data_IF_271222341108
#
_entry.id   IF_271222341108
#
_cell.length_a   1.000
_cell.length_b   1.000
_cell.length_c   1.000
_cell.angle_alpha   90.00
_cell.angle_beta   90.00
_cell.angle_gamma   90.00
#
_symmetry.space_group_name_H-M   'P 1'
#
loop_
_entity.id
_entity.type
_entity.pdbx_description
1 polymer ?
#
# COMPACT_ATOMS: atom_id res chain seq x y z
N UNK A 1 6.26 -2.40 41.17
CA UNK A 1 5.44 -3.47 41.30
C UNK A 1 4.11 -3.03 41.01
N UNK A 2 3.42 -2.65 39.85
CA UNK A 2 2.15 -2.60 39.79
C UNK A 2 1.51 -2.89 38.90
N UNK A 3 0.25 -3.44 38.86
CA UNK A 3 -0.66 -4.66 38.47
C UNK A 3 -1.26 -3.88 37.24
N UNK A 4 -1.40 -4.37 36.11
CA UNK A 4 -2.00 -4.42 34.65
C UNK A 4 -3.73 -4.80 34.97
N UNK A 5 -4.99 -4.44 34.98
CA UNK A 5 -6.39 -5.47 34.96
C UNK A 5 -6.34 -6.03 33.56
N UNK A 6 -6.32 -7.51 34.06
CA UNK A 6 -6.92 -8.17 32.96
C UNK A 6 -8.83 -8.23 33.04
N UNK A 7 -9.18 -8.50 31.95
CA UNK A 7 -10.94 -8.97 31.57
C UNK A 7 -10.88 -10.28 31.76
N UNK A 8 -11.62 -10.56 33.16
CA UNK A 8 -12.28 -11.81 32.86
C UNK A 8 -13.58 -11.87 32.20
N UNK A 9 -13.87 -13.22 32.09
CA UNK A 9 -15.17 -13.77 31.02
C UNK A 9 -15.75 -14.44 32.25
N UNK A 10 -17.45 -14.54 32.39
CA UNK A 10 -18.01 -15.59 33.39
C UNK A 10 -19.17 -16.19 32.57
N UNK A 11 -19.52 -17.22 33.41
CA UNK A 11 -19.94 -18.07 31.54
C UNK A 11 -21.68 -18.53 32.01
N UNK A 12 -22.32 -19.84 31.16
CA UNK A 12 -23.18 -20.70 30.97
C UNK A 12 -25.21 -20.35 30.69
N UNK A 13 -25.48 -21.02 30.62
CA UNK A 13 -25.75 -22.12 29.65
C UNK A 13 -27.13 -22.47 29.48
N UNK A 14 -27.47 -22.75 27.84
CA UNK A 14 -28.47 -23.83 27.17
C UNK A 14 -29.73 -23.86 27.98
N UNK A 15 -31.11 -24.32 26.92
CA UNK A 15 -31.23 -25.17 25.60
C UNK A 15 -31.92 -25.02 24.85
N UNK A 16 -31.70 -25.74 23.73
CA UNK A 16 -32.76 -25.86 22.46
C UNK A 16 -33.66 -26.40 22.66
N UNK A 17 -34.97 -27.23 22.17
CA UNK A 17 -34.85 -27.47 20.71
C UNK A 17 -36.54 -27.07 20.31
N UNK A 18 -36.89 -27.68 18.95
CA UNK A 18 -36.47 -28.60 18.20
C UNK A 18 -36.63 -27.91 16.29
N UNK A 19 -36.18 -28.82 15.46
CA UNK A 19 -36.53 -29.30 13.92
C UNK A 19 -37.40 -29.86 13.37
N UNK A 20 -38.96 -29.44 12.42
CA UNK A 20 -39.12 -30.43 12.08
C UNK A 20 -39.91 -29.38 10.27
N UNK A 21 -39.44 -29.86 9.46
CA UNK A 21 -40.20 -30.47 8.52
C UNK A 21 -41.33 -29.74 8.02
N UNK A 22 -41.18 -29.22 6.39
CA UNK A 22 -42.44 -29.47 5.98
C UNK A 22 -41.84 -29.33 4.26
N UNK A 23 -42.07 -30.46 3.34
CA UNK A 23 -41.85 -30.20 1.76
C UNK A 23 -42.64 -29.01 1.18
N UNK A 24 -42.30 -28.56 0.11
CA UNK A 24 -42.90 -29.07 -1.30
C UNK A 24 -44.68 -28.27 -1.34
N UNK A 25 -44.21 -26.79 -2.28
CA UNK A 25 -45.36 -27.26 -3.37
C UNK A 25 -44.99 -26.10 -3.82
N UNK A 26 -45.03 -25.97 -5.63
CA UNK A 26 -45.57 -25.01 -6.42
C UNK A 26 -44.79 -23.95 -6.92
N UNK A 27 -44.70 -23.70 -8.58
CA UNK A 27 -43.99 -23.25 -9.72
C UNK A 27 -44.78 -22.12 -9.84
N UNK A 28 -43.62 -20.59 -10.56
CA UNK A 28 -44.15 -19.51 -11.40
C UNK A 28 -44.90 -18.57 -11.44
N UNK A 29 -44.94 -17.36 -11.79
CA UNK A 29 -43.68 -17.04 -12.48
C UNK A 29 -43.29 -15.04 -12.18
N UNK A 30 -42.12 -14.94 -12.97
CA UNK A 30 -41.70 -13.58 -13.28
C UNK A 30 -42.16 -12.02 -12.19
N UNK A 31 -41.16 -12.13 -11.42
CA UNK A 31 -40.62 -10.69 -11.31
C UNK A 31 -39.80 -10.18 -11.97
N UNK A 32 -39.77 -8.69 -12.81
CA UNK A 32 -38.29 -8.19 -12.75
C UNK A 32 -37.30 -7.60 -11.61
N UNK A 33 -35.98 -8.31 -11.17
CA UNK A 33 -35.00 -8.42 -10.31
C UNK A 33 -35.13 -6.85 -10.51
N UNK A 34 -35.11 -6.11 -9.40
CA UNK A 34 -35.04 -4.78 -9.49
C UNK A 34 -33.18 -5.10 -9.89
N UNK A 35 -32.96 -3.90 -11.17
CA UNK A 35 -31.69 -3.66 -10.95
C UNK A 35 -31.27 -2.94 -9.70
N UNK A 36 -30.33 -3.17 -8.63
CA UNK A 36 -30.00 -2.11 -7.72
C UNK A 36 -29.56 -1.04 -8.35
N UNK A 37 -30.04 0.15 -7.83
CA UNK A 37 -29.58 1.21 -7.82
C UNK A 37 -27.94 1.34 -7.84
N UNK A 38 -27.50 0.65 -7.33
CA UNK A 38 -25.60 0.45 -7.66
C UNK A 38 -25.06 -0.10 -8.82
N UNK A 39 -26.30 -0.60 -9.95
CA UNK A 39 -25.63 -0.86 -10.53
C UNK A 39 -25.71 0.05 -12.25
N UNK A 40 -26.70 0.97 -11.77
CA UNK A 40 -26.70 2.53 -12.31
C UNK A 40 -25.69 3.42 -12.19
N UNK A 41 -25.23 3.22 -11.25
CA UNK A 41 -24.22 4.25 -10.87
C UNK A 41 -22.49 3.80 -11.17
N UNK A 42 -22.31 2.71 -10.91
CA UNK A 42 -21.30 2.20 -11.47
C UNK A 42 -20.51 2.74 -12.76
N UNK A 43 -21.16 2.90 -13.50
CA UNK A 43 -20.74 3.63 -14.46
C UNK A 43 -20.34 4.76 -14.85
N UNK A 44 -20.89 5.54 -14.40
CA UNK A 44 -21.26 7.05 -13.60
C UNK A 44 -19.68 7.28 -12.62
N UNK A 45 -19.54 6.19 -11.32
CA UNK A 45 -18.17 6.64 -10.48
C UNK A 45 -17.50 6.12 -11.39
N UNK A 46 -17.18 5.59 -12.37
CA UNK A 46 -15.93 5.08 -12.78
C UNK A 46 -15.48 6.00 -13.88
N UNK A 47 -16.51 7.38 -14.59
CA UNK A 47 -15.74 8.67 -14.74
C UNK A 47 -15.53 10.13 -14.09
N UNK A 48 -15.84 9.33 -12.65
CA UNK A 48 -15.40 10.96 -11.56
C UNK A 48 -14.28 10.68 -11.48
N UNK A 49 -13.37 12.02 -11.75
CA UNK A 49 -12.18 11.44 -10.91
C UNK A 49 -11.93 11.08 -9.28
N UNK A 50 -10.63 10.19 -9.11
CA UNK A 50 -11.01 9.70 -7.66
C UNK A 50 -10.82 10.76 -6.81
N UNK A 51 -10.78 12.06 -6.70
CA UNK A 51 -10.28 13.42 -5.95
C UNK A 51 -12.22 13.96 -5.96
N UNK A 52 -12.71 13.90 -5.43
CA UNK A 52 -13.59 14.68 -5.08
C UNK A 52 -13.40 15.82 -4.02
N UNK A 53 -14.32 17.18 -3.67
CA UNK A 53 -13.96 17.90 -2.93
C UNK A 53 -14.11 17.78 -1.27
N UNK A 54 -13.50 18.18 -0.36
CA UNK A 54 -13.08 17.89 1.07
C UNK A 54 -13.75 18.44 2.07
N UNK A 55 -14.90 19.30 1.65
CA UNK A 55 -15.56 19.60 3.05
C UNK A 55 -16.37 19.09 4.36
N UNK A 56 -17.22 18.85 3.56
CA UNK A 56 -18.42 17.23 4.26
C UNK A 56 -17.79 16.35 5.00
N UNK A 57 -16.54 15.65 4.29
CA UNK A 57 -16.41 14.57 4.13
C UNK A 57 -15.10 14.86 6.06
N UNK A 58 -14.92 16.00 6.18
CA UNK A 58 -13.94 16.11 7.81
C UNK A 58 -14.53 16.13 8.89
N UNK A 59 -15.52 16.76 8.58
CA UNK A 59 -16.56 17.12 10.06
C UNK A 59 -17.10 15.57 10.29
N UNK A 60 -17.27 14.86 9.56
CA UNK A 60 -18.01 13.18 9.58
C UNK A 60 -17.03 12.13 10.49
N UNK A 61 -15.81 12.87 10.05
CA UNK A 61 -14.51 12.12 10.43
C UNK A 61 -14.44 12.15 11.61
N UNK A 62 -14.54 13.74 11.78
CA UNK A 62 -14.18 14.04 13.43
C UNK A 62 -15.25 13.64 14.62
N UNK A 63 -16.23 13.88 13.98
CA UNK A 63 -17.54 13.15 14.74
C UNK A 63 -17.79 11.85 14.86
N UNK A 64 -17.13 10.70 14.09
CA UNK A 64 -16.33 9.49 13.82
C UNK A 64 -15.32 9.20 14.83
N UNK A 65 -14.57 9.53 15.01
CA UNK A 65 -13.26 9.61 15.66
C UNK A 65 -13.53 9.97 17.61
N UNK A 66 -14.44 11.03 17.51
CA UNK A 66 -14.78 11.43 18.68
C UNK A 66 -15.75 10.37 19.07
N UNK A 67 -16.91 9.76 18.75
CA UNK A 67 -17.57 9.08 18.99
C UNK A 67 -16.41 7.19 19.26
N UNK A 68 -15.62 7.43 18.26
CA UNK A 68 -14.62 5.90 18.84
C UNK A 68 -14.27 5.99 19.82
N UNK A 69 -13.39 6.89 20.62
CA UNK A 69 -12.90 7.28 22.00
C UNK A 69 -13.77 8.35 22.72
N UNK A 70 -15.13 7.49 23.23
CA UNK A 70 -16.00 7.86 23.59
C UNK A 70 -15.13 8.19 25.36
N UNK A 71 -15.38 9.27 25.93
CA UNK A 71 -14.91 9.21 27.32
C UNK A 71 -13.38 10.57 27.57
N UNK A 72 -12.84 10.86 26.17
CA UNK A 72 -11.98 11.59 25.94
C UNK A 72 -11.94 12.41 25.62
N UNK A 73 -11.52 13.85 26.41
CA UNK A 73 -11.48 15.45 26.28
C UNK A 73 -11.24 15.41 24.45
N UNK A 74 -12.00 17.05 24.04
CA UNK A 74 -11.91 16.96 22.41
C UNK A 74 -10.66 17.54 22.18
N UNK A 75 -9.27 17.90 23.04
CA UNK A 75 -8.54 18.65 23.02
C UNK A 75 -7.08 17.27 22.97
N UNK A 76 -7.64 15.92 23.08
CA UNK A 76 -6.87 14.55 23.38
C UNK A 76 -7.14 14.15 21.96
N UNK A 77 -7.97 14.71 20.69
CA UNK A 77 -8.07 14.05 19.59
C UNK A 77 -7.78 14.88 18.85
N UNK A 78 -6.74 14.80 17.99
CA UNK A 78 -6.62 15.32 16.84
C UNK A 78 -6.37 14.69 15.92
N UNK A 79 -7.48 14.64 14.67
CA UNK A 79 -8.04 14.30 13.76
C UNK A 79 -6.88 14.24 12.53
N UNK A 80 -5.86 13.05 11.64
CA UNK A 80 -4.89 13.63 11.17
C UNK A 80 -5.40 13.70 9.77
N UNK A 81 -5.53 15.05 9.44
CA UNK A 81 -5.46 15.74 7.88
C UNK A 81 -4.53 14.95 6.95
N UNK A 82 -4.77 13.83 6.55
CA UNK A 82 -4.10 13.09 5.44
C UNK A 82 -4.37 13.97 4.26
N UNK A 83 -3.96 14.38 3.25
CA UNK A 83 -4.33 14.93 2.12
C UNK A 83 -4.86 13.43 1.20
N UNK A 84 -5.90 12.72 2.21
CA UNK A 84 -6.39 11.71 1.67
C UNK A 84 -7.34 11.84 0.73
N UNK A 85 -7.75 10.82 -0.23
CA UNK A 85 -8.93 10.84 -1.39
C UNK A 85 -10.39 10.56 -0.48
N UNK A 86 -11.62 10.83 -0.74
CA UNK A 86 -12.42 10.86 -0.28
C UNK A 86 -12.96 9.76 -0.09
N UNK A 87 -12.28 8.56 -0.52
CA UNK A 87 -12.50 6.76 -0.77
C UNK A 87 -11.39 6.33 0.44
N UNK A 88 -11.05 7.33 1.09
CA UNK A 88 -10.26 6.22 1.94
C UNK A 88 -11.05 5.12 2.92
N UNK A 89 -10.73 3.85 2.55
CA UNK A 89 -11.50 3.19 3.53
C UNK A 89 -10.61 2.85 4.83
N UNK A 90 -10.13 4.17 5.32
CA UNK A 90 -9.64 4.20 6.64
C UNK A 90 -10.09 5.09 7.34
N UNK A 91 -10.33 5.90 8.25
CA UNK A 91 -10.33 6.79 9.00
C UNK A 91 -8.61 6.34 10.05
N UNK A 92 -7.92 8.21 10.17
CA UNK A 92 -6.65 8.05 10.63
C UNK A 92 -7.20 9.15 11.62
N UNK A 93 -6.36 9.34 12.96
CA UNK A 93 -6.22 10.32 13.91
C UNK A 93 -5.85 9.45 14.77
N UNK A 94 -4.94 10.85 15.44
CA UNK A 94 -3.90 11.28 16.35
C UNK A 94 -4.95 11.21 18.18
N UNK A 95 -4.10 10.53 18.69
CA UNK A 95 -4.64 10.74 20.82
C UNK A 95 -3.47 11.11 20.92
N UNK A 96 -3.53 11.85 21.93
CA UNK A 96 -2.40 12.33 22.68
C UNK A 96 -3.27 12.23 24.40
N UNK A 97 -2.80 11.54 25.09
CA UNK A 97 -3.25 11.30 26.54
C UNK A 97 -1.77 11.64 27.59
N UNK A 98 -1.48 12.52 27.73
CA UNK A 98 -0.12 12.56 28.93
C UNK A 98 0.86 12.92 27.64
N UNK A 99 1.74 12.37 27.97
CA UNK A 99 2.84 11.64 27.16
C UNK A 99 3.01 11.13 25.90
N UNK A 100 1.37 9.83 26.24
CA UNK A 100 1.62 8.86 24.47
C UNK A 100 1.11 9.76 23.65
N UNK A 101 1.59 9.92 22.33
CA UNK A 101 0.96 10.21 21.33
C UNK A 101 0.62 9.13 20.33
N UNK A 102 -0.28 8.28 20.15
CA UNK A 102 -0.74 7.43 19.17
C UNK A 102 -1.27 7.77 17.90
N UNK A 103 -1.58 6.91 17.02
CA UNK A 103 -2.13 7.19 15.08
C UNK A 103 -3.53 5.67 15.92
N UNK A 104 -4.23 6.35 15.54
CA UNK A 104 -5.25 5.21 15.70
C UNK A 104 -5.87 5.11 13.78
N UNK A 105 -5.63 4.10 13.22
CA UNK A 105 -6.93 3.67 12.06
C UNK A 105 -7.95 2.45 12.34
N UNK A 106 -9.12 3.41 11.75
CA UNK A 106 -10.49 2.65 12.05
C UNK A 106 -10.81 2.36 10.84
N UNK A 107 -11.20 1.00 10.22
CA UNK A 107 -11.16 0.23 8.75
C UNK A 107 -12.59 0.69 8.88
N UNK A 108 -13.10 1.25 7.61
CA UNK A 108 -15.02 1.88 7.52
C UNK A 108 -15.42 0.85 6.56
N UNK A 109 -14.74 -0.70 5.91
CA UNK A 109 -14.86 -1.84 5.64
C UNK A 109 -14.13 -3.34 5.94
N UNK A 110 -14.76 -4.17 5.72
CA UNK A 110 -13.69 -5.62 6.33
C UNK A 110 -12.60 -5.69 5.05
N UNK A 111 -12.68 -4.90 4.11
CA UNK A 111 -11.22 -5.15 3.27
C UNK A 111 -10.28 -4.66 3.66
N UNK A 112 -10.31 -3.29 4.62
CA UNK A 112 -9.51 -2.52 5.14
C UNK A 112 -9.53 -3.14 6.24
N UNK A 113 -10.24 -3.57 7.62
CA UNK A 113 -9.96 -4.30 8.98
C UNK A 113 -9.19 -5.20 8.19
N UNK A 114 -9.37 -6.04 7.21
CA UNK A 114 -8.17 -7.20 6.62
C UNK A 114 -6.73 -6.62 6.86
N UNK A 115 -6.42 -5.04 5.96
CA UNK A 115 -5.49 -4.30 5.65
C UNK A 115 -4.72 -4.43 7.11
N UNK A 116 -5.70 -3.75 7.89
CA UNK A 116 -4.97 -3.53 9.11
C UNK A 116 -4.54 -4.56 10.13
N UNK A 117 -5.31 -6.12 9.84
CA UNK A 117 -5.05 -6.96 10.31
C UNK A 117 -3.42 -7.20 9.89
N UNK A 118 -3.28 -7.63 9.03
CA UNK A 118 -1.82 -7.59 8.10
C UNK A 118 -0.84 -6.72 8.74
N UNK A 119 -1.09 -5.59 8.80
CA UNK A 119 -0.24 -4.48 9.23
C UNK A 119 0.11 -4.71 10.66
N UNK A 120 -0.94 -4.82 11.23
CA UNK A 120 -0.13 -5.64 12.96
C UNK A 120 0.04 -6.59 13.06
N UNK A 121 0.25 -7.69 12.03
CA UNK A 121 0.65 -9.32 11.90
C UNK A 121 2.41 -8.53 11.58
N UNK A 122 2.20 -7.72 10.46
CA UNK A 122 3.76 -7.31 10.24
C UNK A 122 4.18 -6.65 10.74
N UNK A 123 3.84 -5.31 11.61
CA UNK A 123 4.72 -4.75 12.79
C UNK A 123 5.26 -5.66 14.44
N UNK A 124 4.68 -6.52 13.79
CA UNK A 124 5.07 -7.62 14.98
C UNK A 124 6.32 -8.32 14.57
N UNK A 125 5.99 -9.18 13.79
CA UNK A 125 7.21 -9.52 12.85
C UNK A 125 8.47 -9.04 12.73
N UNK A 126 8.21 -7.35 12.28
CA UNK A 126 9.60 -6.98 12.11
C UNK A 126 10.02 -6.41 13.54
N UNK A 127 9.42 -6.28 14.84
CA UNK A 127 9.57 -5.44 16.30
C UNK A 127 10.03 -6.95 16.94
N UNK A 128 10.01 -8.12 16.17
CA UNK A 128 10.46 -9.35 16.73
C UNK A 128 12.02 -9.99 16.13
N UNK A 129 12.44 -9.23 14.71
CA UNK A 129 12.98 -9.33 14.48
C UNK A 129 14.16 -8.89 14.29
N UNK A 130 15.35 -9.32 15.16
CA UNK A 130 16.69 -8.87 15.67
C UNK A 130 17.49 -8.19 15.04
N UNK A 131 17.85 -8.55 13.79
CA UNK A 131 18.33 -8.19 12.61
C UNK A 131 18.31 -6.42 12.37
N UNK A 132 17.07 -5.79 12.79
CA UNK A 132 16.24 -4.96 12.87
C UNK A 132 15.90 -3.91 14.19
N UNK A 133 17.14 -4.30 15.45
CA UNK A 133 17.30 -3.63 16.34
C UNK A 133 17.54 -2.56 16.39
N UNK A 134 18.63 -1.36 15.75
CA UNK A 134 18.57 -0.11 15.03
C UNK A 134 17.31 0.47 14.75
N UNK A 135 16.40 -0.19 14.00
CA UNK A 135 15.32 0.43 12.99
C UNK A 135 13.91 0.54 14.16
N UNK A 136 14.23 -0.11 15.60
CA UNK A 136 13.16 -0.73 16.20
C UNK A 136 12.55 1.11 16.46
N UNK A 137 13.25 1.73 16.31
CA UNK A 137 12.59 3.56 16.69
C UNK A 137 12.34 4.07 15.25
N UNK A 138 12.60 3.23 14.03
CA UNK A 138 11.98 4.23 12.87
C UNK A 138 10.96 3.51 12.55
N UNK A 139 10.57 2.20 13.00
CA UNK A 139 8.96 1.59 13.21
C UNK A 139 7.78 2.48 13.46
N UNK A 140 6.46 2.11 12.87
CA UNK A 140 5.42 2.34 13.87
C UNK A 140 5.55 1.40 15.47
N UNK A 141 5.42 1.77 16.71
CA UNK A 141 5.48 0.63 17.72
C UNK A 141 3.33 0.08 17.48
N UNK A 142 3.91 -1.37 17.60
CA UNK A 142 2.43 -2.03 17.48
C UNK A 142 1.44 -1.20 18.89
N UNK A 143 0.86 -0.27 19.18
CA UNK A 143 0.51 -0.24 21.02
C UNK A 143 -0.58 -1.09 21.00
N UNK A 144 -1.88 -1.08 20.54
CA UNK A 144 -3.36 -1.64 20.30
C UNK A 144 -3.87 -2.24 19.16
N UNK A 145 -4.15 -3.46 19.24
CA UNK A 145 -5.44 -4.14 18.43
C UNK A 145 -6.57 -4.70 18.67
N UNK A 146 -7.47 -4.31 17.83
CA UNK A 146 -8.98 -4.17 18.43
C UNK A 146 -9.50 -5.22 16.79
N UNK A 147 -9.53 -6.36 16.52
CA UNK A 147 -9.89 -6.84 15.10
C UNK A 147 -11.71 -7.11 15.32
N UNK A 148 -12.35 -6.84 15.92
CA UNK A 148 -13.76 -7.04 16.20
C UNK A 148 -14.97 -6.14 16.36
N UNK A 149 -15.90 -6.36 16.26
CA UNK A 149 -17.43 -4.83 16.39
C UNK A 149 -16.67 -3.58 15.38
N UNK A 150 -17.71 -3.13 16.28
CA UNK A 150 -17.99 -1.63 15.83
C UNK A 150 -16.86 -1.01 15.85
N UNK A 151 -16.05 -1.38 17.02
CA UNK A 151 -14.97 -0.57 17.67
C UNK A 151 -13.59 -0.79 17.14
N UNK A 152 -13.76 -1.80 16.09
CA UNK A 152 -11.97 -2.25 15.67
C UNK A 152 -11.34 -1.04 15.16
N UNK A 153 -9.83 -1.31 15.54
CA UNK A 153 -8.84 -0.46 15.26
C UNK A 153 -7.48 -1.02 15.57
N UNK A 154 -6.96 -0.53 14.93
CA UNK A 154 -5.06 -0.51 15.10
C UNK A 154 -4.62 1.09 15.56
N UNK A 155 -4.09 0.93 16.97
CA UNK A 155 -3.45 1.94 17.62
C UNK A 155 -1.80 1.74 17.51
N UNK A 156 -1.15 2.87 16.98
CA UNK A 156 0.19 2.61 16.45
C UNK A 156 1.00 3.82 17.37
N UNK A 157 2.38 3.71 17.60
CA UNK A 157 2.98 4.67 18.05
C UNK A 157 3.20 6.19 17.35
N UNK A 158 3.17 7.15 17.52
CA UNK A 158 3.08 8.13 16.27
C UNK A 158 4.76 8.51 16.37
N UNK A 159 5.37 8.43 14.84
CA UNK A 159 7.08 8.61 14.63
C UNK A 159 6.73 10.47 14.43
N UNK A 160 8.22 10.70 14.59
CA UNK A 160 8.67 12.14 14.15
C UNK A 160 9.20 12.40 12.78
N UNK A 161 9.41 13.57 12.54
CA UNK A 161 10.09 14.36 11.19
C UNK A 161 8.95 14.14 10.58
N UNK A 162 8.84 15.13 9.29
CA UNK A 162 8.63 15.67 8.29
C UNK A 162 8.74 14.98 7.11
N UNK A 163 6.72 14.70 6.53
CA UNK A 163 6.91 13.57 5.24
C UNK A 163 7.83 14.28 4.37
N UNK A 164 8.12 13.36 3.72
CA UNK A 164 9.42 13.45 2.24
C UNK A 164 8.78 13.97 1.10
N UNK A 165 7.23 13.99 1.32
CA UNK A 165 6.33 14.12 0.03
C UNK A 165 6.32 15.67 -0.02
N UNK A 166 6.46 16.26 0.85
CA UNK A 166 6.03 18.03 1.35
C UNK A 166 7.78 18.67 0.65
N UNK A 167 8.62 17.68 1.25
CA UNK A 167 10.05 18.47 0.74
C UNK A 167 10.02 17.80 -0.61
N UNK A 168 10.06 17.01 -1.33
CA UNK A 168 9.86 16.77 -2.69
C UNK A 168 8.95 17.68 -3.55
N UNK A 169 7.90 18.14 -3.13
CA UNK A 169 7.31 19.42 -3.68
C UNK A 169 7.46 20.57 -3.08
N UNK A 170 8.02 20.79 -2.50
CA UNK A 170 8.41 22.43 -1.87
C UNK A 170 9.71 23.16 -1.84
N UNK A 171 10.62 22.07 -2.00
CA UNK A 171 11.52 22.55 -1.55
C UNK A 171 12.76 21.76 -2.73
N UNK A 172 13.09 21.92 -4.08
CA UNK A 172 13.52 21.66 -4.88
C UNK A 172 15.34 21.29 -5.01
N UNK A 173 15.76 22.24 -3.88
CA UNK A 173 16.82 22.30 -3.04
C UNK A 173 17.68 21.92 -2.70
N UNK A 174 16.47 20.77 -1.81
CA UNK A 174 17.27 19.80 -0.93
C UNK A 174 16.63 18.45 -1.84
N UNK A 175 16.44 17.99 -2.66
CA UNK A 175 15.51 16.71 -3.22
C UNK A 175 16.56 15.97 -3.37
N UNK A 176 17.87 16.20 -3.72
CA UNK A 176 18.74 15.23 -3.30
C UNK A 176 19.27 14.61 -2.37
N UNK A 177 19.51 15.31 -1.48
CA UNK A 177 19.59 15.20 -0.27
C UNK A 177 18.12 14.32 0.65
N UNK A 178 17.12 15.17 0.20
CA UNK A 178 16.08 13.78 0.38
C UNK A 178 15.67 12.58 0.40
N UNK A 179 16.46 12.37 -1.53
CA UNK A 179 16.48 11.07 -1.97
C UNK A 179 17.83 10.58 -1.31
N UNK A 180 18.78 11.08 -1.39
CA UNK A 180 19.66 10.16 -0.84
C UNK A 180 19.37 9.38 0.48
N UNK A 181 18.83 10.00 1.72
CA UNK A 181 19.03 9.81 2.72
C UNK A 181 17.64 8.76 3.15
N UNK A 182 16.64 8.31 2.08
CA UNK A 182 15.35 7.75 1.81
C UNK A 182 16.24 5.95 1.42
N UNK A 183 16.90 6.75 0.15
CA UNK A 183 17.57 5.29 -0.23
C UNK A 183 18.95 4.40 0.51
N UNK A 184 19.35 5.59 1.29
CA UNK A 184 20.51 4.99 1.91
C UNK A 184 19.68 3.60 3.37
N UNK A 185 18.67 4.60 4.01
CA UNK A 185 17.43 3.87 4.63
C UNK A 185 17.42 2.48 3.81
N UNK A 186 17.05 2.53 3.07
CA UNK A 186 16.52 1.08 2.09
C UNK A 186 18.16 0.56 2.07
N UNK A 187 19.42 0.73 1.80
CA UNK A 187 20.10 0.09 1.51
C UNK A 187 20.84 -0.56 2.80
N UNK A 188 19.72 0.05 4.12
CA UNK A 188 20.65 -0.65 5.06
C UNK A 188 19.83 -1.79 5.67
N UNK A 189 18.44 -1.46 5.28
CA UNK A 189 17.67 -2.50 5.11
C UNK A 189 17.78 -3.57 4.86
N UNK A 190 18.40 -3.47 3.42
CA UNK A 190 18.37 -4.61 2.55
C UNK A 190 19.47 -5.38 2.76
N UNK A 191 20.72 -4.38 3.36
CA UNK A 191 22.43 -5.17 3.86
C UNK A 191 21.68 -6.08 5.49
N UNK A 192 20.84 -5.42 6.18
CA UNK A 192 20.39 -6.22 7.44
C UNK A 192 19.61 -7.50 7.20
N UNK A 193 18.50 -7.44 6.27
CA UNK A 193 18.17 -8.65 6.29
C UNK A 193 17.38 -9.29 4.57
N UNK A 194 18.69 -8.77 3.96
CA UNK A 194 18.76 -9.38 2.14
C UNK A 194 19.63 -10.98 2.78
N UNK A 195 19.23 -11.88 1.35
CA UNK A 195 19.88 -12.32 0.83
C UNK A 195 19.82 -12.15 -0.90
N UNK A 196 21.47 -12.24 -1.07
CA UNK A 196 21.30 -11.73 -2.65
C UNK A 196 20.86 -13.25 -3.62
N UNK A 197 20.58 -13.42 -4.39
CA UNK A 197 20.29 -14.77 -4.77
C UNK A 197 19.47 -14.52 -6.59
N UNK A 198 19.97 -15.90 -7.68
CA UNK A 198 19.08 -15.42 -9.05
C UNK A 198 17.34 -15.62 -8.75
N UNK A 199 17.06 -14.49 -9.42
CA UNK A 199 15.68 -13.61 -9.19
C UNK A 199 14.62 -15.10 -9.89
N UNK A 200 15.38 -16.01 -10.87
CA UNK A 200 14.41 -16.88 -11.39
C UNK A 200 13.90 -17.51 -10.55
N UNK A 201 14.72 -18.17 -9.35
CA UNK A 201 14.55 -18.95 -7.87
C UNK A 201 12.51 -18.72 -7.23
N UNK A 202 12.60 -17.50 -7.66
CA UNK A 202 11.49 -16.34 -6.57
C UNK A 202 10.22 -15.58 -7.94
N UNK A 203 10.96 -15.94 -9.28
CA UNK A 203 9.74 -14.69 -9.31
C UNK A 203 8.80 -15.08 -9.78
N UNK A 204 8.18 -16.58 -10.19
CA UNK A 204 7.03 -16.85 -9.80
C UNK A 204 6.01 -16.00 -8.07
N UNK A 205 6.64 -16.37 -7.23
CA UNK A 205 6.21 -15.95 -5.83
C UNK A 205 6.02 -14.40 -5.99
N UNK A 206 6.90 -13.71 -6.83
CA UNK A 206 7.08 -11.81 -6.84
C UNK A 206 6.60 -11.40 -7.86
N UNK A 207 5.97 -12.16 -8.79
CA UNK A 207 5.22 -11.71 -10.27
C UNK A 207 3.86 -12.33 -10.21
N UNK A 208 3.52 -13.78 -9.90
CA UNK A 208 1.91 -14.58 -10.52
C UNK A 208 1.22 -13.56 -9.54
N UNK A 209 1.19 -13.83 -8.00
CA UNK A 209 -0.21 -13.15 -7.41
C UNK A 209 -0.06 -11.73 -7.62
N UNK A 210 0.34 -11.20 -7.85
CA UNK A 210 0.42 -9.54 -8.57
C UNK A 210 -0.62 -9.56 -10.04
N UNK A 211 0.22 -10.01 -11.23
CA UNK A 211 -0.30 -10.61 -12.33
C UNK A 211 -1.96 -10.92 -11.98
N UNK A 212 -2.06 -12.32 -11.01
CA UNK A 212 -3.55 -12.36 -10.55
C UNK A 212 -4.69 -11.18 -9.79
N UNK A 213 -3.78 -10.45 -9.16
CA UNK A 213 -4.36 -9.11 -9.41
C UNK A 213 -4.88 -8.72 -10.32
N UNK A 214 -4.15 -8.14 -11.46
CA UNK A 214 -4.27 -7.03 -12.25
C UNK A 214 -5.39 -7.71 -13.00
N UNK A 215 -5.53 -9.73 -13.63
CA UNK A 215 -6.49 -9.97 -14.16
C UNK A 215 -8.10 -10.17 -13.84
N UNK A 216 -7.76 -10.07 -12.37
CA UNK A 216 -9.32 -10.72 -11.56
C UNK A 216 -9.63 -9.28 -11.14
N UNK A 217 -8.83 -8.21 -11.16
CA UNK A 217 -9.71 -6.54 -10.27
C UNK A 217 -9.36 -5.56 -11.09
N UNK A 218 -8.87 -5.47 -12.35
CA UNK A 218 -8.97 -4.93 -13.35
C UNK A 218 -9.61 -5.09 -14.51
N UNK A 219 -10.94 -4.44 -14.70
CA UNK A 219 -11.89 -5.46 -16.12
C UNK A 219 -11.68 -5.00 -17.21
N UNK A 220 -10.53 -4.22 -17.11
CA UNK A 220 -9.74 -3.96 -19.05
C UNK A 220 -8.85 -4.71 -19.04
N UNK A 221 -7.63 -5.53 -17.92
CA UNK A 221 -6.96 -6.63 -18.16
C UNK A 221 -7.38 -7.97 -18.39
N UNK A 222 -8.97 -7.65 -18.51
CA UNK A 222 -9.94 -9.37 -18.72
C UNK A 222 -9.53 -10.01 -20.70
N UNK A 223 -9.66 -8.86 -21.17
CA UNK A 223 -9.77 -9.24 -22.60
C UNK A 223 -9.20 -8.38 -23.38
N UNK A 224 -9.05 -8.39 -24.76
CA UNK A 224 -8.64 -7.76 -25.91
C UNK A 224 -6.79 -7.94 -25.67
N UNK A 225 -7.19 -5.83 -25.85
CA UNK A 225 -5.58 -5.72 -25.61
C UNK A 225 -5.04 -5.27 -24.26
N UNK A 226 -5.73 -5.52 -23.58
CA UNK A 226 -5.45 -5.31 -22.03
C UNK A 226 -5.09 -6.65 -21.52
N UNK A 227 -5.41 -7.71 -22.07
CA UNK A 227 -5.33 -9.18 -21.87
C UNK A 227 -3.91 -9.46 -22.35
N UNK A 228 -3.96 -9.12 -23.76
CA UNK A 228 -2.70 -9.48 -24.63
C UNK A 228 -1.24 -8.64 -24.34
N UNK A 229 -1.52 -7.48 -23.26
CA UNK A 229 -0.58 -6.97 -22.86
C UNK A 229 0.11 -7.36 -21.98
N UNK A 230 -1.15 -7.85 -20.62
CA UNK A 230 -0.62 -8.20 -19.27
C UNK A 230 -0.02 -9.66 -19.41
N UNK A 231 -0.04 -10.25 -20.56
CA UNK A 231 0.65 -11.60 -21.21
C UNK A 231 1.85 -11.24 -21.23
N UNK A 232 2.01 -10.37 -22.15
CA UNK A 232 3.36 -9.96 -22.53
C UNK A 232 4.31 -9.42 -21.71
N UNK A 233 3.71 -8.93 -20.67
CA UNK A 233 4.04 -8.07 -19.65
C UNK A 233 4.57 -9.54 -18.49
N UNK A 234 4.02 -10.61 -18.54
CA UNK A 234 4.45 -11.98 -17.49
C UNK A 234 5.66 -12.35 -18.30
N UNK A 235 5.63 -12.83 -19.38
CA UNK A 235 6.84 -13.15 -20.69
C UNK A 235 8.06 -12.61 -20.13
N UNK A 236 7.68 -10.81 -20.15
CA UNK A 236 8.93 -10.13 -20.14
C UNK A 236 9.43 -10.25 -18.82
N UNK A 237 8.62 -10.40 -17.90
CA UNK A 237 9.23 -10.09 -16.38
C UNK A 237 9.34 -11.85 -16.14
N UNK A 238 8.98 -12.98 -16.72
CA UNK A 238 10.04 -14.09 -16.75
C UNK A 238 11.07 -14.34 -17.45
N UNK A 239 11.30 -14.09 -18.21
CA UNK A 239 12.48 -13.89 -19.27
C UNK A 239 13.80 -12.90 -18.69
N UNK A 240 13.40 -11.86 -18.04
CA UNK A 240 14.10 -11.10 -17.82
C UNK A 240 14.43 -10.75 -15.89
N UNK A 241 13.65 -11.72 -15.63
CA UNK A 241 13.59 -12.33 -14.10
C UNK A 241 14.52 -13.65 -13.98
N UNK A 242 14.81 -14.34 -15.36
CA UNK A 242 15.06 -15.40 -14.84
C UNK A 242 16.94 -15.03 -15.26
N UNK A 243 17.30 -13.98 -15.75
CA UNK A 243 18.61 -13.58 -16.13
C UNK A 243 19.19 -12.61 -15.03
N UNK A 244 18.34 -12.18 -13.94
CA UNK A 244 18.82 -11.18 -12.93
C UNK A 244 19.12 -11.71 -11.72
N UNK A 245 19.94 -11.03 -10.83
CA UNK A 245 20.26 -11.28 -9.75
C UNK A 245 19.76 -10.41 -8.90
N UNK A 246 19.05 -10.47 -8.01
CA UNK A 246 18.36 -9.54 -7.02
C UNK A 246 18.35 -10.43 -5.48
N UNK A 247 17.71 -9.37 -4.76
CA UNK A 247 17.68 -9.26 -3.38
C UNK A 247 16.77 -9.72 -2.67
N UNK A 248 16.45 -10.93 -1.89
CA UNK A 248 15.46 -11.12 -1.17
C UNK A 248 15.55 -10.98 0.02
N UNK A 249 14.24 -9.44 0.67
CA UNK A 249 14.65 -8.87 1.94
C UNK A 249 13.29 -8.47 2.58
N UNK A 250 13.12 -7.84 3.80
CA UNK A 250 12.28 -7.18 4.01
C UNK A 250 11.94 -5.93 3.00
N UNK A 251 11.05 -6.04 2.61
CA UNK A 251 10.50 -5.31 1.54
C UNK A 251 8.85 -4.36 1.93
N UNK A 252 9.13 -3.51 1.90
CA UNK A 252 7.47 -2.24 2.47
C UNK A 252 6.34 -2.62 1.08
N UNK A 253 6.75 -2.60 0.08
CA UNK A 253 5.77 -3.12 -0.87
C UNK A 253 4.91 -1.37 -0.91
N UNK A 254 5.44 -0.75 -0.60
CA UNK A 254 4.63 0.87 -0.95
C UNK A 254 5.96 2.08 -0.27
N UNK A 255 6.77 1.59 -0.60
CA UNK A 255 7.94 2.94 -0.40
C UNK A 255 7.71 3.66 -1.41
N UNK A 256 7.02 5.18 -1.04
CA UNK A 256 7.10 6.66 -1.72
C UNK A 256 7.48 7.86 -0.71
N UNK A 257 7.53 8.70 -1.27
CA UNK A 257 7.55 10.07 -0.44
C UNK A 257 6.38 10.70 0.99
N UNK A 258 5.70 9.49 0.33
CA UNK A 258 4.36 9.75 1.53
C UNK A 258 4.04 9.13 2.94
N UNK A 259 4.95 7.88 2.60
CA UNK A 259 5.31 7.20 3.86
C UNK A 259 6.71 7.24 4.30
N UNK A 260 7.47 8.31 4.04
CA UNK A 260 8.71 8.52 4.53
C UNK A 260 8.79 9.51 5.59
N UNK A 261 9.30 9.61 6.37
CA UNK A 261 9.58 11.04 7.76
C UNK A 261 11.70 11.09 7.72
N UNK A 262 11.70 12.33 7.32
CA UNK A 262 12.59 13.08 7.91
C UNK A 262 12.98 13.30 8.50
N UNK A 263 14.48 13.86 9.03
CA UNK A 263 14.63 14.97 9.91
C UNK A 263 14.22 16.32 9.75
N UNK A 264 14.24 17.52 10.43
CA UNK A 264 13.89 18.45 10.14
C UNK A 264 15.10 19.34 9.23
N UNK A 265 16.38 18.76 9.34
CA UNK A 265 17.89 19.15 8.62
C UNK A 265 18.09 17.67 7.23
N UNK A 266 16.77 16.80 7.11
CA UNK A 266 16.17 16.16 6.18
C UNK A 266 18.04 15.37 5.56
N UNK A 267 18.58 14.91 6.06
CA UNK A 267 19.86 13.91 6.26
C UNK A 267 19.41 12.59 6.51
N UNK A 268 18.50 12.45 7.63
CA UNK A 268 18.05 11.11 7.81
C UNK A 268 16.83 10.69 8.05
N UNK A 269 16.19 9.38 7.48
CA UNK A 269 14.97 9.07 8.20
C UNK A 269 14.64 8.59 9.38
N UNK A 270 13.63 9.43 9.73
CA UNK A 270 13.14 9.58 11.40
C UNK A 270 11.63 8.30 11.65
N UNK A 271 11.30 7.94 10.50
CA UNK A 271 10.27 7.27 10.41
C UNK A 271 10.05 6.92 9.35
N UNK A 272 9.46 5.40 9.27
CA UNK A 272 8.53 4.82 7.94
C UNK A 272 7.45 4.10 8.61
N UNK A 273 6.25 4.52 7.74
CA UNK A 273 4.42 3.96 8.15
C UNK A 273 3.87 3.40 7.07
N UNK A 274 2.59 3.01 7.47
CA UNK A 274 2.23 1.92 6.39
C UNK A 274 2.43 0.62 5.75
N UNK A 275 3.24 0.00 6.78
CA UNK A 275 4.09 -1.17 6.52
C UNK A 275 2.73 -2.16 5.60
N UNK A 276 1.39 -2.22 5.82
CA UNK A 276 0.46 -3.35 5.51
C UNK A 276 0.67 -4.23 4.09
N UNK A 277 1.40 -3.67 3.58
CA UNK A 277 1.88 -4.61 2.59
C UNK A 277 3.68 -5.35 2.48
N UNK A 278 4.44 -5.06 3.79
CA UNK A 278 5.48 -5.37 3.74
C UNK A 278 5.56 -6.98 3.57
N UNK A 279 6.65 -7.76 2.89
CA UNK A 279 7.06 -9.15 3.07
C UNK A 279 8.45 -9.21 3.54
N UNK A 280 8.63 -10.05 4.42
CA UNK A 280 10.61 -10.57 4.40
C UNK A 280 10.86 -11.05 3.52
N UNK A 281 10.02 -11.39 2.53
CA UNK A 281 11.08 -12.66 1.30
C UNK A 281 10.90 -11.73 0.07
N UNK A 282 10.40 -10.09 -0.26
CA UNK A 282 9.96 -9.65 -1.49
C UNK A 282 11.29 -9.11 -2.18
N UNK A 283 10.94 -8.75 -3.31
CA UNK A 283 12.27 -8.48 -3.87
C UNK A 283 12.52 -7.03 -3.45
N UNK A 284 13.71 -6.52 -2.93
CA UNK A 284 14.04 -5.55 -1.97
C UNK A 284 14.34 -4.45 -3.52
N UNK A 285 14.50 -4.35 -4.64
CA UNK A 285 14.80 -3.38 -5.20
C UNK A 285 13.74 -2.73 -5.73
N UNK A 286 12.30 -3.36 -5.43
CA UNK A 286 11.44 -3.05 -6.01
C UNK A 286 11.29 -1.10 -5.05
N UNK A 287 11.46 -1.16 -3.91
CA UNK A 287 11.29 0.59 -2.78
C UNK A 287 11.75 1.15 -3.57
N UNK A 288 13.20 1.00 -3.97
CA UNK A 288 14.36 1.80 -3.92
C UNK A 288 13.92 2.44 -5.38
N UNK A 289 13.50 1.67 -6.59
CA UNK A 289 12.59 2.19 -7.60
C UNK A 289 11.91 2.76 -7.17
N UNK A 290 10.56 2.33 -6.73
CA UNK A 290 9.33 3.18 -6.30
C UNK A 290 9.58 4.64 -5.78
N UNK A 291 10.17 4.62 -5.23
CA UNK A 291 10.97 6.00 -4.56
C UNK A 291 11.33 6.64 -5.68
N UNK A 292 12.33 6.26 -6.29
CA UNK A 292 12.60 7.06 -7.42
C UNK A 292 11.37 7.58 -8.48
N UNK A 293 10.77 6.86 -8.70
CA UNK A 293 9.62 6.91 -9.94
C UNK A 293 8.54 7.69 -9.42
N UNK A 294 8.34 7.50 -7.79
CA UNK A 294 7.05 8.27 -7.14
C UNK A 294 8.22 9.65 -6.93
N UNK A 295 9.29 9.99 -6.67
CA UNK A 295 10.03 11.39 -6.49
C UNK A 295 9.71 12.10 -8.21
N UNK A 296 9.82 11.40 -9.36
CA UNK A 296 9.85 12.05 -10.44
C UNK A 296 8.50 12.06 -11.10
N UNK A 297 7.68 11.40 -10.64
CA UNK A 297 6.02 11.29 -10.90
C UNK A 297 5.75 13.15 -10.03
N UNK A 298 6.12 13.06 -8.80
CA UNK A 298 5.68 14.21 -8.13
C UNK A 298 6.43 15.88 -8.41
N UNK A 299 7.60 15.12 -8.71
CA UNK A 299 8.38 16.69 -9.86
C UNK A 299 7.63 17.06 -11.37
N UNK A 300 7.55 16.06 -12.21
CA UNK A 300 7.09 16.42 -13.55
C UNK A 300 5.34 16.62 -13.40
N UNK A 301 5.05 16.06 -12.51
CA UNK A 301 3.31 15.94 -12.90
C UNK A 301 2.57 14.53 -13.44
N UNK A 302 3.56 14.09 -14.17
CA UNK A 302 3.39 12.89 -15.06
C UNK A 302 3.00 11.73 -14.20
N UNK A 303 2.18 10.73 -14.46
CA UNK A 303 1.39 9.83 -13.70
C UNK A 303 2.80 8.57 -13.94
N UNK A 304 2.54 7.57 -12.85
CA UNK A 304 3.76 7.00 -12.40
C UNK A 304 3.92 5.81 -13.83
N UNK A 305 2.94 5.30 -14.35
CA UNK A 305 2.71 4.74 -15.59
C UNK A 305 3.10 5.04 -16.51
N UNK A 306 3.03 6.40 -17.12
CA UNK A 306 3.80 7.18 -18.46
C UNK A 306 5.03 6.86 -18.31
N UNK A 307 5.72 7.40 -16.80
CA UNK A 307 7.14 7.19 -16.27
C UNK A 307 7.41 5.89 -16.78
N UNK A 308 6.69 4.72 -16.37
CA UNK A 308 7.61 3.01 -16.79
C UNK A 308 7.09 2.79 -18.02
N UNK A 309 6.38 3.51 -19.00
CA UNK A 309 5.91 3.22 -20.35
C UNK A 309 7.35 3.83 -20.87
N UNK A 310 7.76 5.11 -20.66
CA UNK A 310 8.95 5.42 -21.07
C UNK A 310 10.41 4.82 -21.07
N UNK A 311 10.20 4.62 -19.59
CA UNK A 311 11.51 3.55 -19.26
C UNK A 311 11.33 2.48 -19.94
N UNK A 312 10.33 1.59 -20.28
CA UNK A 312 10.46 0.47 -21.51
C UNK A 312 10.56 0.73 -22.33
N UNK A 313 10.06 1.79 -23.05
CA UNK A 313 10.39 2.14 -24.83
C UNK A 313 11.73 2.30 -24.45
N UNK A 314 12.41 2.95 -23.78
CA UNK A 314 13.95 3.49 -24.11
C UNK A 314 14.65 2.31 -23.62
N UNK A 315 14.62 0.62 -23.06
CA UNK A 315 14.72 -0.01 -22.87
C UNK A 315 15.78 0.24 -21.07
N UNK A 316 15.48 1.03 -20.18
CA UNK A 316 15.59 1.14 -18.67
C UNK A 316 14.92 2.30 -18.38
N UNK A 317 15.37 2.53 -16.98
CA UNK A 317 15.66 3.96 -16.91
C UNK A 317 16.00 4.87 -16.96
N UNK A 318 16.13 6.15 -16.77
CA UNK A 318 17.22 7.30 -17.01
C UNK A 318 18.27 7.33 -16.43
N UNK A 319 19.53 8.00 -16.86
CA UNK A 319 20.70 7.31 -16.49
C UNK A 319 21.32 8.27 -15.11
N UNK A 320 19.87 9.39 -14.92
CA UNK A 320 20.11 10.10 -13.57
C UNK A 320 19.54 9.23 -12.76
N UNK A 321 18.54 8.62 -12.88
CA UNK A 321 17.56 7.58 -11.93
C UNK A 321 18.47 6.11 -11.72
N UNK A 322 19.03 5.49 -12.67
CA UNK A 322 20.03 4.40 -12.32
C UNK A 322 21.49 4.81 -11.34
N UNK A 323 21.82 6.07 -11.84
CA UNK A 323 23.11 6.25 -10.99
C UNK A 323 22.64 6.21 -9.23
N UNK A 324 21.56 6.89 -9.07
CA UNK A 324 20.95 7.07 -7.81
C UNK A 324 20.19 5.64 -7.15
N UNK A 325 19.80 5.14 -8.17
CA UNK A 325 19.72 3.27 -7.79
C UNK A 325 20.88 2.48 -7.27
N UNK A 326 22.23 2.89 -8.25
CA UNK A 326 23.34 2.17 -7.92
C UNK A 326 24.27 2.94 -6.76
N UNK A 327 23.92 4.26 -6.64
CA UNK A 327 24.48 4.72 -5.11
C UNK A 327 24.04 4.32 -3.79
N UNK A 328 22.93 3.62 -3.81
CA UNK A 328 21.69 2.66 -3.22
C UNK A 328 22.18 1.75 -3.01
N UNK A 329 23.23 0.87 -3.45
CA UNK A 329 23.69 -0.94 -3.63
C UNK A 329 22.77 -1.26 -4.78
N UNK A 330 22.01 -0.98 -5.35
CA UNK A 330 20.84 -1.57 -6.29
C UNK A 330 21.44 -1.35 -7.84
N UNK A 331 22.05 -2.53 -8.44
CA UNK A 331 22.07 -2.75 -9.90
C UNK A 331 20.62 -2.65 -10.69
N UNK A 332 20.58 -1.36 -11.59
CA UNK A 332 19.56 -1.60 -12.00
C UNK A 332 19.36 -2.27 -13.41
N UNK A 333 21.11 -3.00 -13.61
CA UNK A 333 21.03 -3.85 -15.02
C UNK A 333 21.26 -5.02 -14.72
N UNK A 334 21.28 -5.65 -13.23
CA UNK A 334 21.84 -6.82 -12.48
C UNK A 334 21.85 -8.01 -13.30
N UNK A 335 22.02 -8.08 -14.68
CA UNK A 335 21.95 -9.33 -15.82
C UNK A 335 21.62 -9.71 -16.54
N UNK A 336 19.76 -8.75 -16.60
CA UNK A 336 18.98 -8.88 -17.62
C UNK A 336 18.52 -7.16 -18.14
N UNK A 337 17.13 -7.61 -18.65
CA UNK A 337 16.40 -6.62 -19.49
C UNK A 337 16.66 -5.10 -18.52
N UNK A 338 16.72 -3.89 -18.55
CA UNK A 338 17.46 -3.36 -17.52
C UNK A 338 15.48 -2.61 -17.49
N UNK A 339 14.31 -2.50 -18.12
CA UNK A 339 13.03 -2.53 -18.10
C UNK A 339 12.57 -3.44 -16.89
N UNK A 340 13.25 -4.35 -16.38
CA UNK A 340 12.49 -5.49 -15.62
C UNK A 340 11.97 -4.77 -14.09
N UNK A 341 13.33 -4.22 -13.60
CA UNK A 341 12.87 -3.64 -12.33
C UNK A 341 11.67 -2.29 -12.09
N UNK A 342 11.81 -1.62 -13.32
CA UNK A 342 10.57 -0.68 -13.33
C UNK A 342 9.16 -1.65 -13.52
N UNK A 343 9.40 -2.38 -14.12
CA UNK A 343 7.68 -3.06 -14.69
C UNK A 343 7.37 -3.76 -13.14
N UNK A 344 8.62 -4.80 -12.62
CA UNK A 344 8.35 -5.23 -11.74
C UNK A 344 7.82 -4.30 -10.22
N UNK A 345 8.77 -3.29 -10.43
CA UNK A 345 8.15 -2.50 -9.42
C UNK A 345 6.92 -1.69 -9.61
N UNK A 346 6.32 -1.08 -10.97
CA UNK A 346 5.12 -1.09 -11.34
C UNK A 346 4.10 -1.96 -11.02
N UNK A 347 4.06 -3.40 -11.05
CA UNK A 347 3.22 -4.37 -10.89
C UNK A 347 2.80 -4.77 -9.63
N UNK A 348 3.77 -4.42 -8.88
CA UNK A 348 4.05 -4.09 -7.61
C UNK A 348 2.87 -2.93 -6.80
N UNK A 349 3.39 -2.03 -7.46
CA UNK A 349 2.52 -0.84 -6.91
C UNK A 349 1.07 -0.56 -7.24
N UNK A 350 0.55 -1.09 -8.88
CA UNK A 350 -0.73 -1.36 -9.35
C UNK A 350 -1.15 -2.46 -8.50
N UNK A 351 -1.00 -3.89 -8.15
CA UNK A 351 -1.47 -4.89 -7.61
C UNK A 351 -1.93 -4.20 -6.08
N UNK A 352 -0.36 -3.56 -5.35
CA UNK A 352 -0.54 -2.71 -3.73
C UNK A 352 -2.46 -1.62 -3.76
N UNK A 353 -1.87 -1.11 -4.45
CA UNK A 353 -3.42 -0.20 -4.77
C UNK A 353 -4.89 -1.03 -5.14
N UNK A 354 -4.83 -1.60 -5.81
CA UNK A 354 -5.96 -2.81 -6.00
C UNK A 354 -6.26 -3.34 -5.04
N UNK A 355 -5.46 -3.85 -4.13
CA UNK A 355 -5.79 -4.66 -2.50
C UNK A 355 -6.07 -3.66 -1.98
N UNK A 356 -5.99 -2.49 -1.55
CA UNK A 356 -6.07 -1.65 -0.96
C UNK A 356 -7.50 -1.12 -1.06
N UNK A 357 -7.87 -0.77 -2.26
CA UNK A 357 -8.97 -0.50 -3.04
C UNK A 357 -9.57 -0.56 -4.09
N UNK A 358 -10.59 -1.44 -4.47
CA UNK A 358 -11.06 -2.05 -5.92
C UNK A 358 -11.38 -0.94 -6.73
N UNK A 359 -11.88 0.14 -6.03
CA UNK A 359 -12.41 1.45 -6.84
C UNK A 359 -11.18 1.86 -7.88
N UNK A 360 -10.15 1.20 -7.72
CA UNK A 360 -9.22 1.79 -8.76
C UNK A 360 -8.82 0.76 -10.04
N UNK A 361 -9.19 -0.44 -9.74
CA UNK A 361 -9.38 -0.90 -11.25
C UNK A 361 -10.86 -0.97 -11.59
N UNK A 362 -11.57 -0.02 -11.28
CA UNK A 362 -13.04 0.49 -12.27
C UNK A 362 -12.96 1.57 -12.36
N UNK A 363 -11.98 2.34 -11.97
CA UNK A 363 -11.74 3.79 -12.57
C UNK A 363 -10.97 3.57 -13.61
N UNK A 364 -11.61 4.43 -14.64
CA UNK A 364 -11.37 4.10 -16.27
C UNK A 364 -10.33 5.71 -16.07
N UNK A 365 -10.16 6.15 -15.83
CA UNK A 365 -9.40 7.17 -15.81
C UNK A 365 -8.07 6.79 -14.99
N UNK A 366 -8.02 6.07 -13.86
CA UNK A 366 -6.74 5.59 -13.35
C UNK A 366 -6.15 4.30 -14.17
N UNK A 367 -6.88 3.72 -14.94
CA UNK A 367 -6.68 2.76 -15.86
C UNK A 367 -5.84 3.24 -16.95
N UNK A 368 -6.54 4.12 -17.36
CA UNK A 368 -5.61 4.71 -18.84
C UNK A 368 -4.84 5.79 -18.92
N UNK A 369 -3.85 6.28 -17.16
CA UNK A 369 -2.71 6.88 -17.24
C UNK A 369 -2.22 6.13 -16.59
N UNK A 370 -2.39 5.11 -15.66
CA UNK A 370 -1.64 4.25 -14.85
C UNK A 370 -1.38 2.62 -15.84
N UNK A 371 -2.04 1.76 -15.95
CA UNK A 371 -2.06 0.90 -16.47
C UNK A 371 -2.07 0.58 -18.25
N UNK A 372 -2.86 1.21 -18.83
CA UNK A 372 -2.77 1.04 -20.46
C UNK A 372 -1.62 1.42 -20.97
N UNK A 373 -1.01 2.36 -20.19
CA UNK A 373 0.97 2.69 -20.92
C UNK A 373 1.91 1.70 -21.24
N UNK A 374 2.00 1.17 -19.59
CA UNK A 374 2.44 -0.01 -19.33
C UNK A 374 2.29 -0.97 -20.16
N UNK A 375 1.39 -1.93 -19.81
CA UNK A 375 0.86 -3.01 -21.14
C UNK A 375 0.73 -2.50 -22.68
N UNK A 376 0.89 -1.20 -23.35
CA UNK A 376 1.04 -1.15 -24.43
C UNK A 376 2.47 -1.36 -24.85
N UNK A 377 3.39 -0.29 -24.19
CA UNK A 377 4.82 -0.76 -24.47
C UNK A 377 5.35 -2.13 -24.46
N UNK A 378 4.76 -3.30 -23.12
CA UNK A 378 5.01 -3.79 -22.76
C UNK A 378 4.72 -5.61 -23.86
N UNK A 379 3.86 -5.06 -24.74
CA UNK A 379 3.47 -5.64 -25.83
C UNK A 379 4.02 -5.27 -27.31
N UNK A 380 5.06 -4.83 -27.48
CA UNK A 380 5.86 -4.24 -28.65
C UNK A 380 6.96 -4.69 -27.96
#
# INVERSE_FOLDING_TARGET
MNRVPTFTKAPGTAPGPPAEQFADSMNSPNTPRHRSARALWDPLLGLLPLRTPRVLGTLTDRLRAQRLVRGMHPREVTVVRRPTWPQTNLLVFGLRRGNLTVVVKHPRNERAAAALAREWDVLRELAADDRLDPWRQLLPQAVGYLPGGPGRMLAQGRLAGVPAERLVRGRPQDLHRTVTAALSFLADLRRATGVVQPAAERSGEWAEPQLEILSTEIGWCRAGAGAAGLEALRRRLHEGLAKAVMTQAWTHGDFHPGNVLLSDERDRVTGVYDWGNARMDGPSEIDACMFILAVRAARSGRPLGRLVADAVRAGGLPAADRALLRAAGVDPDGGGDPAVLPLLTWLWHVAGNVRKSPQFGRSRWWVTETVAPVLKEASR
#
